data_IF_719963696882
#
_entry.id   IF_719963696882
#
_cell.length_a   1.000
_cell.length_b   1.000
_cell.length_c   1.000
_cell.angle_alpha   90.00
_cell.angle_beta   90.00
_cell.angle_gamma   90.00
#
_symmetry.space_group_name_H-M   'P 1'
#
loop_
_entity.id
_entity.type
_entity.pdbx_description
1 polymer ?
#
# COMPACT_ATOMS: atom_id res chain seq x y z
N UNK A 1 65.97 24.60 13.89
CA UNK A 1 66.31 23.71 12.46
C UNK A 1 65.10 23.05 12.22
N UNK A 2 64.60 23.55 11.08
CA UNK A 2 62.98 23.20 10.50
C UNK A 2 63.50 21.84 9.60
N UNK A 3 62.30 20.47 10.10
CA UNK A 3 62.53 19.72 9.20
C UNK A 3 61.02 19.32 8.56
N UNK A 4 60.30 20.04 7.33
CA UNK A 4 59.10 19.94 7.18
C UNK A 4 59.23 18.25 6.02
N UNK A 5 57.87 17.38 6.80
CA UNK A 5 57.54 16.52 6.28
C UNK A 5 56.59 16.47 5.40
N UNK A 6 56.78 16.24 3.85
CA UNK A 6 55.47 16.49 2.62
C UNK A 6 55.06 14.89 2.88
N UNK A 7 53.74 15.29 2.93
CA UNK A 7 52.47 13.89 3.10
C UNK A 7 52.46 13.99 1.51
N UNK A 8 52.28 13.15 0.21
CA UNK A 8 51.82 13.32 -0.87
C UNK A 8 50.21 12.55 -0.57
N UNK A 9 49.50 12.82 -1.27
CA UNK A 9 48.40 12.52 -1.07
C UNK A 9 47.97 11.40 -2.50
N UNK A 10 47.95 10.27 -2.41
CA UNK A 10 47.56 9.99 -3.55
C UNK A 10 46.09 9.44 -3.66
N UNK A 11 45.05 9.88 -4.45
CA UNK A 11 43.67 9.91 -4.79
C UNK A 11 44.13 8.57 -5.65
N UNK A 12 43.49 7.84 -5.39
CA UNK A 12 42.88 6.34 -6.21
C UNK A 12 41.05 6.98 -6.61
N UNK A 13 40.64 6.97 -7.90
CA UNK A 13 39.18 7.56 -7.74
C UNK A 13 38.68 6.16 -7.61
N UNK A 14 37.66 6.25 -6.96
CA UNK A 14 36.60 4.95 -6.15
C UNK A 14 35.43 5.68 -7.41
N UNK A 15 34.96 4.86 -8.19
CA UNK A 15 33.95 4.77 -9.08
C UNK A 15 32.56 4.49 -8.45
N UNK A 16 32.59 5.87 -7.88
CA UNK A 16 30.83 5.97 -7.43
C UNK A 16 30.03 5.29 -8.50
N UNK A 17 29.04 4.07 -8.44
CA UNK A 17 27.88 3.65 -9.27
C UNK A 17 26.97 4.29 -8.53
N UNK A 18 26.21 5.62 -8.51
CA UNK A 18 25.10 6.19 -8.46
C UNK A 18 23.94 5.31 -8.94
N UNK A 19 23.41 4.56 -8.12
CA UNK A 19 22.09 4.11 -8.87
C UNK A 19 20.70 5.50 -8.00
N UNK A 20 20.51 6.33 -9.60
CA UNK A 20 19.63 7.43 -9.18
C UNK A 20 18.41 6.57 -9.17
N UNK A 21 17.67 6.61 -8.04
CA UNK A 21 15.84 6.55 -8.50
C UNK A 21 15.40 7.60 -9.00
N UNK A 22 15.15 7.48 -10.60
CA UNK A 22 14.73 8.20 -11.56
C UNK A 22 13.18 8.02 -10.63
N UNK A 23 12.77 9.49 -10.44
CA UNK A 23 11.49 9.72 -10.70
C UNK A 23 11.27 10.49 -11.96
N UNK A 24 10.49 9.58 -13.02
CA UNK A 24 10.36 10.05 -14.53
C UNK A 24 9.07 10.93 -14.29
N UNK A 25 9.52 11.80 -14.35
CA UNK A 25 8.21 13.13 -14.53
C UNK A 25 8.61 13.26 -16.37
N UNK A 26 7.68 12.58 -16.80
CA UNK A 26 7.28 12.77 -18.50
C UNK A 26 7.01 14.20 -18.49
N UNK A 27 8.46 14.99 -19.17
CA UNK A 27 8.06 15.69 -20.30
C UNK A 27 8.53 15.48 -21.67
N UNK A 28 7.07 15.99 -22.40
CA UNK A 28 7.61 16.08 -24.23
C UNK A 28 8.67 16.62 -24.29
N UNK A 29 9.47 16.74 -25.27
CA UNK A 29 9.97 17.60 -26.17
C UNK A 29 9.81 18.32 -27.39
N UNK A 30 8.58 19.78 -27.49
CA UNK A 30 8.23 20.12 -28.41
C UNK A 30 9.72 20.75 -29.18
N UNK A 31 9.54 19.98 -30.56
CA UNK A 31 10.82 20.94 -31.39
C UNK A 31 9.62 22.62 -31.87
N UNK A 32 10.94 23.25 -32.10
CA UNK A 32 11.22 24.51 -32.26
C UNK A 32 10.81 24.63 -33.71
N UNK A 33 10.30 26.06 -34.05
CA UNK A 33 9.59 26.27 -35.80
C UNK A 33 10.60 27.33 -36.43
N UNK A 34 10.77 26.55 -37.91
CA UNK A 34 11.46 27.08 -38.82
C UNK A 34 11.54 26.17 -39.85
N UNK A 35 10.79 26.40 -41.16
CA UNK A 35 10.68 27.59 -41.96
C UNK A 35 9.31 27.47 -43.03
N UNK A 36 9.10 28.55 -43.74
CA UNK A 36 7.88 28.70 -44.53
C UNK A 36 7.92 27.61 -45.85
N UNK A 37 6.62 27.43 -46.43
CA UNK A 37 6.58 27.15 -47.84
C UNK A 37 4.88 26.77 -47.58
N UNK A 38 4.05 27.81 -48.51
CA UNK A 38 2.48 27.97 -48.74
C UNK A 38 2.38 27.19 -50.21
N UNK A 39 1.00 27.19 -50.59
CA UNK A 39 0.61 25.78 -51.33
C UNK A 39 0.64 25.91 -53.01
N UNK A 40 -0.28 24.88 -52.98
CA UNK A 40 -1.50 25.25 -53.85
C UNK A 40 -2.99 24.43 -53.59
N UNK A 41 -4.35 25.27 -53.97
CA UNK A 41 -5.61 24.99 -54.09
C UNK A 41 -5.93 23.77 -54.42
N UNK A 42 -6.95 23.45 -54.40
CA UNK A 42 -8.90 23.07 -55.44
C UNK A 42 -8.83 21.51 -55.12
N UNK A 43 -9.95 21.69 -54.75
CA UNK A 43 -11.47 21.54 -55.54
C UNK A 43 -12.30 20.18 -54.80
N UNK A 44 -13.50 20.97 -53.85
CA UNK A 44 -15.13 20.60 -54.61
C UNK A 44 -15.28 19.03 -54.00
N UNK A 45 -16.70 18.79 -52.98
CA UNK A 45 -17.74 18.69 -52.64
C UNK A 45 -18.05 18.03 -54.06
N UNK A 46 -19.59 16.52 -53.86
CA UNK A 46 -20.53 16.99 -52.45
C UNK A 46 -21.30 15.71 -52.13
N UNK A 47 -21.61 16.11 -51.20
CA UNK A 47 -23.08 15.91 -50.45
C UNK A 47 -23.96 14.36 -50.64
N UNK A 48 -24.36 13.41 -49.95
CA UNK A 48 -25.75 12.72 -49.75
C UNK A 48 -26.09 12.37 -48.47
N UNK A 49 -27.24 12.84 -48.66
CA UNK A 49 -28.39 12.75 -47.72
C UNK A 49 -28.58 11.12 -46.90
N UNK A 50 -28.66 10.61 -46.01
CA UNK A 50 -29.96 9.57 -45.88
C UNK A 50 -29.87 9.86 -44.70
N UNK A 51 -31.43 9.71 -44.53
CA UNK A 51 -32.27 9.98 -43.11
C UNK A 51 -32.11 8.69 -42.17
N UNK A 52 -32.81 8.69 -40.88
CA UNK A 52 -33.07 7.54 -40.18
C UNK A 52 -34.22 6.77 -40.22
N UNK A 53 -33.86 5.24 -39.50
CA UNK A 53 -35.03 3.73 -39.95
C UNK A 53 -34.60 4.02 -38.59
N UNK A 54 -36.12 4.29 -37.90
CA UNK A 54 -37.04 3.59 -36.70
C UNK A 54 -36.99 2.11 -36.76
N UNK A 55 -36.96 1.59 -35.84
CA UNK A 55 -37.97 0.19 -35.33
C UNK A 55 -37.67 -0.26 -34.08
N UNK A 56 -38.66 0.06 -33.26
CA UNK A 56 -39.31 -1.30 -32.60
C UNK A 56 -38.85 -2.27 -31.92
N UNK A 57 -39.15 -2.26 -30.70
CA UNK A 57 -38.74 -3.26 -29.76
C UNK A 57 -40.30 -4.39 -29.93
N UNK A 58 -39.92 -6.02 -29.50
CA UNK A 58 -41.00 -6.89 -29.10
C UNK A 58 -41.21 -7.09 -27.71
N UNK A 59 -42.25 -6.95 -27.34
CA UNK A 59 -42.50 -7.47 -25.99
C UNK A 59 -42.88 -8.57 -25.46
N UNK A 60 -42.28 -8.97 -24.34
CA UNK A 60 -43.47 -10.49 -24.31
C UNK A 60 -43.02 -11.84 -24.01
N UNK A 61 -42.31 -12.58 -23.22
CA UNK A 61 -43.17 -14.07 -23.16
C UNK A 61 -42.89 -14.46 -21.60
N UNK A 62 -44.03 -14.59 -21.12
CA UNK A 62 -44.37 -15.15 -19.55
C UNK A 62 -43.64 -16.23 -19.19
N UNK A 63 -43.45 -16.23 -17.74
CA UNK A 63 -42.96 -17.23 -16.68
C UNK A 63 -43.87 -18.20 -16.91
N UNK A 64 -43.85 -19.65 -16.57
CA UNK A 64 -44.76 -20.50 -15.84
C UNK A 64 -43.81 -20.60 -14.24
N UNK A 65 -44.87 -20.56 -13.16
CA UNK A 65 -45.09 -20.60 -11.73
C UNK A 65 -45.02 -21.92 -11.38
N UNK A 66 -44.00 -22.43 -10.95
CA UNK A 66 -44.53 -24.00 -9.98
C UNK A 66 -43.83 -23.63 -8.59
N UNK A 67 -44.97 -23.53 -7.59
CA UNK A 67 -44.92 -23.42 -6.44
C UNK A 67 -44.80 -24.60 -5.69
N UNK A 68 -43.82 -24.63 -4.41
CA UNK A 68 -43.44 -25.84 -3.69
C UNK A 68 -43.96 -25.12 -2.28
N UNK A 69 -45.20 -25.49 -2.01
CA UNK A 69 -45.01 -24.96 -0.17
C UNK A 69 -44.71 -25.87 0.93
N UNK A 70 -44.10 -25.94 2.09
CA UNK A 70 -43.49 -26.66 2.72
C UNK A 70 -43.99 -26.13 4.03
N UNK A 71 -45.11 -26.76 4.73
CA UNK A 71 -45.19 -26.56 6.32
C UNK A 71 -44.68 -25.81 7.15
N UNK A 72 -45.65 -25.49 7.89
CA UNK A 72 -45.21 -24.85 9.04
C UNK A 72 -45.41 -25.57 10.66
N UNK A 73 -44.44 -26.06 10.56
CA UNK A 73 -44.45 -26.30 12.14
C UNK A 73 -44.42 -26.10 13.46
N UNK A 74 -45.04 -25.51 14.17
CA UNK A 74 -45.49 -24.49 15.78
C UNK A 74 -44.93 -25.76 16.53
N UNK A 75 -43.90 -25.27 17.45
CA UNK A 75 -43.92 -26.02 18.97
C UNK A 75 -43.72 -24.96 19.96
N UNK A 76 -44.54 -25.27 20.72
CA UNK A 76 -44.50 -24.46 21.96
C UNK A 76 -43.44 -25.60 22.83
N UNK A 77 -43.33 -24.57 23.61
CA UNK A 77 -42.88 -25.56 24.93
C UNK A 77 -42.47 -24.03 26.28
N UNK A 78 -43.33 -24.63 27.32
CA UNK A 78 -43.09 -23.47 28.43
C UNK A 78 -42.35 -24.10 29.03
N UNK A 79 -41.82 -22.84 29.76
CA UNK A 79 -40.94 -23.23 31.11
C UNK A 79 -40.61 -21.83 31.61
N UNK A 80 -41.39 -21.85 32.82
CA UNK A 80 -41.17 -19.98 33.26
C UNK A 80 -40.13 -20.55 34.45
N UNK A 81 -39.44 -19.54 34.88
CA UNK A 81 -38.66 -19.75 35.96
C UNK A 81 -38.40 -18.00 36.00
N UNK A 82 -38.79 -17.16 36.93
CA UNK A 82 -38.63 -16.01 37.79
C UNK A 82 -37.37 -16.20 38.56
N UNK A 83 -36.58 -15.34 38.51
CA UNK A 83 -35.67 -14.96 39.64
C UNK A 83 -35.52 -13.44 39.83
N UNK A 84 -35.05 -13.10 40.96
CA UNK A 84 -35.15 -11.30 41.18
C UNK A 84 -33.94 -10.79 41.26
N UNK A 85 -33.63 -9.75 40.50
CA UNK A 85 -32.92 -8.62 41.78
C UNK A 85 -31.61 -8.37 41.25
N UNK A 86 -31.30 -7.51 40.60
CA UNK A 86 -30.13 -6.71 40.81
C UNK A 86 -29.87 -5.42 39.75
N UNK A 87 -30.33 -4.30 39.97
CA UNK A 87 -30.60 -3.06 39.71
C UNK A 87 -28.54 -2.80 39.00
N UNK A 88 -27.61 -3.01 38.06
CA UNK A 88 -26.60 -2.54 38.25
C UNK A 88 -26.89 -1.64 36.46
N UNK A 89 -25.84 -0.85 36.51
CA UNK A 89 -26.50 -0.17 35.63
C UNK A 89 -25.43 -0.26 34.71
N UNK A 90 -25.70 -0.37 33.49
CA UNK A 90 -25.16 -0.54 31.91
C UNK A 90 -24.41 -0.14 31.64
N UNK A 91 -23.15 0.28 31.61
CA UNK A 91 -22.55 0.72 31.36
C UNK A 91 -22.26 0.40 29.96
N UNK A 92 -22.74 0.82 28.67
CA UNK A 92 -22.16 0.79 27.22
C UNK A 92 -20.92 0.37 26.62
N UNK A 93 -20.36 -1.38 27.01
CA UNK A 93 -18.71 -1.38 26.71
C UNK A 93 -19.00 -1.83 25.21
N UNK A 94 -19.22 -0.24 24.81
CA UNK A 94 -19.02 -0.57 23.29
C UNK A 94 -16.89 -0.02 23.17
N UNK A 95 -16.54 -0.75 23.10
CA UNK A 95 -15.37 -0.67 22.79
C UNK A 95 -14.74 -1.85 23.36
N UNK A 96 -14.52 -3.14 22.07
CA UNK A 96 -13.85 -4.35 22.12
C UNK A 96 -12.70 -3.86 22.61
N UNK A 97 -12.58 -4.61 23.69
CA UNK A 97 -10.77 -4.52 24.38
C UNK A 97 -9.73 -4.72 23.65
N UNK A 98 -8.97 -3.76 23.07
CA UNK A 98 -7.85 -4.22 22.40
C UNK A 98 -6.95 -5.70 22.99
N UNK A 99 -6.76 -6.41 22.46
CA UNK A 99 -6.50 -7.60 23.61
C UNK A 99 -4.97 -7.56 23.06
N UNK A 100 -3.76 -7.02 22.72
CA UNK A 100 -3.25 -6.75 22.61
C UNK A 100 -1.83 -6.08 23.55
N UNK A 101 -1.25 -7.53 24.11
CA UNK A 101 -0.32 -6.70 25.59
C UNK A 101 0.84 -5.94 24.88
N UNK A 102 0.92 -5.08 25.74
CA UNK A 102 1.94 -4.24 26.11
C UNK A 102 3.45 -5.44 26.08
N UNK A 103 4.56 -4.38 25.63
CA UNK A 103 6.01 -4.92 25.07
C UNK A 103 7.07 -4.16 25.83
N UNK A 104 7.70 -4.72 26.24
CA UNK A 104 9.11 -4.40 26.59
C UNK A 104 9.98 -4.40 25.50
N UNK A 105 10.81 -3.88 24.83
CA UNK A 105 11.47 -4.20 23.89
C UNK A 105 12.73 -4.71 24.77
N UNK A 106 13.62 -5.87 24.59
CA UNK A 106 14.82 -6.21 25.10
C UNK A 106 15.51 -6.25 23.78
N UNK A 107 16.97 -5.86 23.24
CA UNK A 107 17.58 -5.87 22.55
C UNK A 107 18.98 -6.55 22.72
N UNK A 108 19.18 -7.75 21.31
CA UNK A 108 20.03 -8.52 21.59
C UNK A 108 21.76 -7.68 21.02
N UNK A 109 21.26 -6.73 20.91
CA UNK A 109 22.85 -5.85 20.31
C UNK A 109 23.03 -6.02 18.81
N UNK A 110 23.49 -5.04 18.12
CA UNK A 110 23.65 -4.47 16.93
C UNK A 110 24.53 -5.98 16.24
N UNK A 111 23.30 -6.80 15.34
CA UNK A 111 23.91 -7.84 14.61
C UNK A 111 24.72 -7.57 13.06
N UNK A 112 25.39 -8.07 12.42
CA UNK A 112 26.09 -7.61 11.07
C UNK A 112 25.49 -8.91 10.11
N UNK A 113 24.48 -9.27 10.94
CA UNK A 113 23.80 -10.65 9.82
C UNK A 113 23.67 -9.95 8.46
N UNK A 114 24.09 -10.93 7.04
CA UNK A 114 23.72 -10.25 5.61
C UNK A 114 22.04 -10.15 5.68
N UNK A 115 21.73 -9.03 4.86
CA UNK A 115 20.59 -9.91 3.73
C UNK A 115 20.62 -11.01 2.73
N UNK A 116 19.87 -12.03 3.00
CA UNK A 116 19.65 -12.28 1.65
C UNK A 116 18.74 -12.91 1.08
N UNK A 117 18.47 -12.87 -0.60
CA UNK A 117 18.12 -13.14 -1.85
C UNK A 117 17.30 -14.40 -1.57
N UNK A 118 15.83 -14.47 -1.73
CA UNK A 118 15.15 -15.77 -1.69
C UNK A 118 13.95 -15.68 -3.24
N UNK A 119 13.88 -16.54 -3.65
CA UNK A 119 13.04 -16.73 -4.89
C UNK A 119 11.98 -17.99 -4.37
N UNK A 120 10.55 -17.54 -4.46
CA UNK A 120 9.54 -17.94 -4.96
C UNK A 120 9.44 -19.46 -5.58
N UNK A 121 10.22 -20.56 -5.11
CA UNK A 121 9.83 -21.81 -5.97
C UNK A 121 8.29 -22.51 -6.24
N UNK A 122 8.32 -22.59 -7.97
CA UNK A 122 7.29 -22.36 -8.40
C UNK A 122 6.83 -23.69 -8.33
N UNK A 123 7.36 -24.73 -8.22
CA UNK A 123 6.74 -25.95 -8.00
C UNK A 123 6.11 -26.19 -6.27
N UNK A 124 6.62 -25.25 -5.60
CA UNK A 124 5.89 -25.44 -4.39
C UNK A 124 4.47 -23.91 -4.52
N UNK A 125 5.01 -22.60 -4.97
CA UNK A 125 4.18 -21.50 -4.97
C UNK A 125 4.16 -21.90 -6.51
N UNK A 126 3.08 -22.42 -7.04
CA UNK A 126 2.82 -22.13 -8.57
C UNK A 126 1.93 -20.63 -8.49
N UNK A 127 2.42 -20.20 -9.66
CA UNK A 127 2.08 -18.50 -10.13
C UNK A 127 2.69 -17.38 -9.00
N UNK A 128 2.85 -17.73 -8.22
CA UNK A 128 3.64 -16.73 -7.05
C UNK A 128 4.50 -15.87 -8.18
N UNK A 129 4.46 -14.74 -9.81
CA UNK A 129 5.22 -14.50 -10.29
C UNK A 129 4.75 -12.70 -10.41
N UNK A 130 5.91 -12.53 -10.99
CA UNK A 130 5.86 -11.14 -10.99
C UNK A 130 4.96 -10.45 -12.23
N UNK A 131 4.96 -9.37 -13.16
CA UNK A 131 3.87 -9.12 -14.11
C UNK A 131 4.34 -10.16 -15.18
N UNK A 132 6.22 -10.21 -15.28
CA UNK A 132 6.02 -10.78 -16.82
C UNK A 132 6.37 -12.45 -16.08
N UNK A 133 5.96 -13.12 -15.26
CA UNK A 133 6.43 -14.53 -15.21
C UNK A 133 7.33 -15.03 -14.38
N UNK A 134 8.41 -14.02 -14.15
CA UNK A 134 9.46 -14.68 -13.45
C UNK A 134 9.18 -14.76 -12.17
N UNK A 135 9.86 -15.87 -11.42
CA UNK A 135 9.17 -16.40 -9.63
C UNK A 135 9.50 -14.77 -8.66
N UNK A 136 8.68 -14.31 -7.99
CA UNK A 136 8.68 -13.63 -7.24
C UNK A 136 9.74 -13.58 -6.02
N UNK A 137 10.35 -12.63 -5.50
CA UNK A 137 11.67 -12.40 -5.00
C UNK A 137 10.99 -11.88 -3.44
N UNK A 138 12.07 -12.16 -2.23
CA UNK A 138 11.78 -11.42 -1.08
C UNK A 138 13.31 -11.68 -0.67
N UNK A 139 13.63 -10.53 0.57
CA UNK A 139 14.89 -10.57 1.18
C UNK A 139 15.09 -10.67 2.38
N UNK A 140 15.63 -11.20 3.16
CA UNK A 140 15.32 -11.59 4.53
C UNK A 140 17.00 -11.43 5.53
N UNK A 141 16.89 -10.62 6.45
CA UNK A 141 17.99 -10.50 7.38
C UNK A 141 17.74 -11.09 8.94
N UNK A 142 18.17 -11.49 9.25
CA UNK A 142 17.77 -12.16 10.41
C UNK A 142 18.43 -11.84 11.65
N UNK A 143 17.23 -11.39 12.32
CA UNK A 143 17.87 -11.25 13.32
C UNK A 143 18.72 -11.45 14.65
N UNK A 144 18.70 -11.72 16.19
CA UNK A 144 19.83 -12.08 16.62
C UNK A 144 19.52 -12.60 18.28
N UNK A 145 19.66 -13.48 19.17
CA UNK A 145 19.16 -13.93 19.94
C UNK A 145 17.78 -13.17 20.61
N UNK A 146 17.12 -13.00 21.68
CA UNK A 146 15.72 -12.85 22.02
C UNK A 146 14.81 -12.14 20.71
N UNK A 147 15.68 -11.38 19.72
CA UNK A 147 14.97 -10.56 18.88
C UNK A 147 14.75 -11.44 17.58
N UNK A 148 15.51 -12.93 17.73
CA UNK A 148 15.58 -13.59 16.17
C UNK A 148 14.00 -14.02 16.30
N UNK A 149 12.62 -13.89 17.58
CA UNK A 149 11.33 -14.30 17.55
C UNK A 149 10.64 -12.57 17.21
N UNK A 150 11.38 -11.72 16.76
CA UNK A 150 10.77 -9.97 16.19
C UNK A 150 10.76 -10.14 15.15
N UNK A 151 9.10 -9.99 14.05
CA UNK A 151 9.82 -9.82 13.17
C UNK A 151 9.20 -8.17 12.01
N UNK A 152 9.64 -7.90 11.33
CA UNK A 152 9.05 -7.09 10.55
C UNK A 152 9.05 -7.50 9.27
N UNK A 153 8.02 -7.38 8.58
CA UNK A 153 7.46 -7.61 7.23
C UNK A 153 7.13 -6.56 6.68
N UNK A 154 8.08 -6.42 5.61
CA UNK A 154 7.87 -4.85 4.65
C UNK A 154 7.52 -4.74 3.47
N UNK A 155 6.51 -4.79 2.88
CA UNK A 155 5.53 -4.48 1.71
C UNK A 155 6.27 -3.38 0.75
N UNK A 156 7.17 -3.44 -0.20
CA UNK A 156 7.54 -2.77 -1.23
C UNK A 156 6.59 -1.51 -1.86
N UNK A 157 7.00 -0.28 -2.26
CA UNK A 157 6.05 0.67 -2.92
C UNK A 157 6.37 0.71 -4.54
N UNK A 158 6.10 0.82 -5.44
CA UNK A 158 6.24 1.28 -6.52
C UNK A 158 4.92 1.47 -7.58
N UNK A 159 4.14 2.50 -7.26
CA UNK A 159 2.79 2.49 -7.65
C UNK A 159 2.26 1.27 -8.36
N UNK A 160 1.15 1.52 -9.62
CA UNK A 160 0.67 0.47 -10.59
C UNK A 160 0.73 0.75 -11.73
N UNK A 161 -0.12 -0.85 -12.86
CA UNK A 161 -0.21 -0.13 -13.99
C UNK A 161 -1.55 -0.37 -14.03
N UNK A 162 -2.63 0.07 -15.03
CA UNK A 162 -3.91 -0.03 -15.80
C UNK A 162 -4.08 -0.39 -16.81
N UNK A 163 -3.20 -0.43 -18.12
CA UNK A 163 -3.21 0.05 -19.22
C UNK A 163 -1.74 -0.70 -19.53
N UNK A 164 -2.06 -1.57 -20.66
CA UNK A 164 -0.88 -2.71 -21.64
C UNK A 164 -0.14 -1.72 -21.59
N UNK A 165 0.09 -0.83 -22.14
CA UNK A 165 1.17 0.28 -22.50
C UNK A 165 1.86 0.56 -20.77
N UNK A 166 1.36 1.39 -20.27
CA UNK A 166 2.01 1.19 -18.67
C UNK A 166 2.32 0.23 -17.97
N UNK A 167 1.46 -0.86 -18.00
CA UNK A 167 2.31 -2.24 -17.91
C UNK A 167 3.90 -2.60 -18.41
N UNK A 168 3.36 -2.57 -19.96
CA UNK A 168 4.70 -2.78 -20.75
C UNK A 168 5.78 -1.56 -20.24
N UNK A 169 6.14 -0.46 -19.95
CA UNK A 169 7.03 0.55 -19.74
C UNK A 169 7.11 0.54 -18.07
N UNK A 170 6.67 -0.77 -17.43
CA UNK A 170 6.90 -0.25 -15.92
C UNK A 170 8.79 -0.49 -16.21
N UNK A 171 9.35 0.40 -15.23
CA UNK A 171 10.62 -0.45 -15.03
C UNK A 171 10.85 -2.07 -14.51
N UNK A 172 11.77 -2.45 -14.77
CA UNK A 172 12.04 -3.91 -14.91
C UNK A 172 12.19 -4.35 -13.03
N UNK A 173 12.67 -3.35 -12.21
CA UNK A 173 11.97 -3.90 -10.92
C UNK A 173 11.21 -3.78 -10.25
N UNK A 174 10.36 -3.18 -11.13
CA UNK A 174 8.87 -3.17 -10.55
C UNK A 174 7.68 -4.45 -11.42
N UNK A 175 8.30 -4.43 -12.15
CA UNK A 175 7.68 -6.22 -13.11
C UNK A 175 7.99 -7.63 -13.18
N UNK A 176 9.50 -7.36 -12.76
CA UNK A 176 10.27 -8.60 -12.87
C UNK A 176 11.42 -8.28 -12.09
N UNK A 177 11.87 -10.01 -11.54
CA UNK A 177 12.97 -10.14 -10.63
C UNK A 177 13.91 -10.60 -11.76
N UNK A 178 14.45 -10.57 -13.14
CA UNK A 178 14.96 -10.77 -13.99
C UNK A 178 16.18 -9.80 -14.06
N UNK A 179 15.94 -8.49 -13.35
CA UNK A 179 17.25 -7.57 -13.01
C UNK A 179 18.34 -8.14 -11.77
N UNK A 180 17.44 -9.36 -10.95
CA UNK A 180 17.91 -9.71 -9.90
C UNK A 180 18.81 -10.35 -10.20
N UNK A 181 20.70 -9.60 -10.61
CA UNK A 181 21.24 -11.20 -10.90
C UNK A 181 22.07 -12.40 -9.82
N UNK A 182 21.19 -12.81 -8.76
CA UNK A 182 21.66 -12.78 -7.97
C UNK A 182 20.72 -14.24 -8.02
N UNK A 183 21.66 -15.62 -7.20
CA UNK A 183 21.07 -17.10 -7.08
C UNK A 183 20.14 -16.74 -5.35
N UNK A 184 19.43 -17.72 -5.24
CA UNK A 184 18.82 -17.89 -4.40
C UNK A 184 19.67 -18.46 -3.04
N UNK A 185 19.67 -17.36 -2.19
CA UNK A 185 20.26 -18.04 -0.69
C UNK A 185 21.56 -16.91 -0.77
N UNK A 186 21.66 -16.05 -1.83
CA UNK A 186 22.97 -15.36 -2.10
C UNK A 186 22.95 -14.11 -0.79
N UNK A 187 24.10 -13.84 -0.46
CA UNK A 187 23.98 -12.68 -0.02
C UNK A 187 23.85 -11.40 -0.82
N UNK A 188 23.13 -10.50 -0.23
CA UNK A 188 23.01 -9.19 -1.06
C UNK A 188 23.75 -7.76 -0.15
N UNK A 189 23.83 -6.60 -0.57
CA UNK A 189 23.74 -5.55 -0.14
C UNK A 189 22.26 -5.04 -0.93
N UNK A 190 21.66 -4.87 0.37
CA UNK A 190 20.44 -3.84 0.45
C UNK A 190 20.21 -2.62 1.25
N UNK A 191 20.22 -1.15 0.65
CA UNK A 191 20.14 0.15 1.30
C UNK A 191 18.64 -0.05 2.25
N UNK A 192 19.04 -0.64 3.30
CA UNK A 192 18.03 -1.08 3.86
C UNK A 192 17.83 0.47 4.83
N UNK A 193 16.77 1.44 4.45
CA UNK A 193 16.49 2.39 5.43
C UNK A 193 15.33 2.82 6.26
N UNK A 194 15.43 3.46 7.21
CA UNK A 194 14.54 3.75 8.42
C UNK A 194 13.99 2.99 9.12
N UNK A 195 12.94 2.53 8.97
CA UNK A 195 12.58 1.42 9.96
C UNK A 195 13.00 0.04 9.98
N UNK A 196 13.83 -0.25 8.53
CA UNK A 196 14.55 -1.21 7.70
C UNK A 196 15.68 -1.33 8.48
N UNK A 197 16.58 -0.33 8.96
CA UNK A 197 17.89 -0.15 9.28
C UNK A 197 18.18 -1.21 10.25
N UNK A 198 19.64 -1.62 10.12
CA UNK A 198 20.43 -2.37 11.19
C UNK A 198 20.77 -1.59 12.57
N UNK A 199 21.00 -0.24 12.46
CA UNK A 199 21.66 0.53 12.76
C UNK A 199 20.49 1.29 13.53
N UNK A 200 21.20 0.98 15.44
CA UNK A 200 20.09 1.21 16.65
C UNK A 200 20.27 2.79 16.48
N UNK A 201 20.93 3.62 16.12
CA UNK A 201 20.79 5.17 16.47
C UNK A 201 19.50 5.65 14.96
N UNK A 202 19.15 4.90 13.99
CA UNK A 202 18.38 5.19 13.10
C UNK A 202 16.95 4.70 13.50
N UNK A 203 17.36 3.28 14.12
CA UNK A 203 16.03 2.22 13.88
C UNK A 203 15.81 1.91 15.59
N UNK A 204 15.58 2.91 16.46
CA UNK A 204 16.23 1.93 17.96
C UNK A 204 15.08 1.13 18.43
N UNK A 205 14.04 1.01 17.81
CA UNK A 205 13.35 -0.49 18.39
C UNK A 205 13.17 -1.62 17.35
N UNK A 206 13.35 -1.44 15.98
CA UNK A 206 13.79 -2.61 15.28
C UNK A 206 15.01 -3.23 14.51
N UNK A 207 16.01 -2.55 14.69
CA UNK A 207 17.23 -2.50 14.04
C UNK A 207 18.09 -4.07 14.49
N UNK A 208 17.31 -4.75 15.39
CA UNK A 208 17.98 -6.14 15.83
C UNK A 208 17.08 -7.31 15.57
N UNK A 209 15.48 -6.91 14.82
CA UNK A 209 14.86 -7.71 14.77
C UNK A 209 14.78 -8.53 12.91
N UNK A 210 14.27 -9.62 13.10
CA UNK A 210 13.95 -10.42 11.78
C UNK A 210 13.35 -9.10 10.84
N UNK A 211 14.20 -8.55 9.53
CA UNK A 211 13.18 -8.02 8.17
C UNK A 211 12.98 -8.75 7.35
N UNK A 212 11.97 -9.09 6.60
CA UNK A 212 11.50 -9.42 5.24
C UNK A 212 11.08 -8.55 4.40
N UNK A 213 12.11 -8.05 3.41
CA UNK A 213 11.38 -7.28 2.30
C UNK A 213 10.58 -7.73 1.25
N UNK A 214 9.39 -7.75 0.89
CA UNK A 214 8.68 -8.45 -0.21
C UNK A 214 8.89 -7.08 -1.77
N UNK A 215 9.50 -8.19 -2.41
CA UNK A 215 10.26 -7.14 -3.79
C UNK A 215 8.99 -7.09 -4.54
N UNK A 216 8.48 -5.55 -4.15
CA UNK A 216 6.91 -5.36 -5.53
C UNK A 216 7.25 -6.01 -6.94
N UNK A 217 6.81 -6.72 -7.44
CA UNK A 217 6.78 -6.54 -9.18
C UNK A 217 5.82 -7.24 -9.84
N UNK A 218 4.47 -6.55 -9.14
CA UNK A 218 3.39 -7.17 -9.17
C UNK A 218 1.99 -6.55 -9.87
N UNK A 219 2.65 -5.09 -9.49
CA UNK A 219 2.03 -3.39 -10.07
C UNK A 219 0.29 -3.41 -10.02
N UNK A 220 0.05 -3.88 -8.83
CA UNK A 220 -1.48 -4.38 -8.45
C UNK A 220 -1.47 -3.67 -6.93
N UNK A 221 -0.62 -3.40 -6.08
CA UNK A 221 -1.19 -2.51 -4.79
C UNK A 221 -0.95 -4.06 -4.06
N UNK A 222 -0.64 -4.95 -4.76
CA UNK A 222 -0.37 -6.08 -3.56
C UNK A 222 -1.77 -6.90 -2.85
N UNK A 223 -2.74 -6.50 -3.92
CA UNK A 223 -4.20 -7.14 -4.12
C UNK A 223 -4.69 -7.51 -4.97
N UNK A 224 -3.72 -7.77 -6.49
CA UNK A 224 -4.14 -9.19 -7.65
C UNK A 224 -4.20 -10.06 -7.44
N UNK A 225 -4.60 -11.10 -7.68
CA UNK A 225 -4.73 -12.51 -7.95
C UNK A 225 -5.37 -12.96 -9.21
N UNK A 226 -5.04 -12.65 -10.36
CA UNK A 226 -4.95 -12.40 -11.63
C UNK A 226 -3.88 -13.00 -12.49
N UNK A 227 -3.94 -14.32 -13.42
CA UNK A 227 -3.01 -14.59 -13.69
C UNK A 227 -2.96 -14.56 -15.44
N UNK A 228 -1.59 -14.10 -16.37
CA UNK A 228 -1.77 -13.95 -17.94
C UNK A 228 -2.30 -15.08 -18.51
N UNK A 229 -3.28 -14.68 -19.44
CA UNK A 229 -4.44 -15.29 -20.39
C UNK A 229 -3.30 -15.83 -21.82
N UNK A 230 -2.92 -17.00 -21.50
CA UNK A 230 -1.88 -17.36 -22.65
C UNK A 230 -2.60 -17.12 -24.34
N UNK A 231 -1.68 -16.58 -25.38
CA UNK A 231 -2.23 -16.22 -26.33
C UNK A 231 -2.69 -14.35 -26.70
N UNK A 232 -2.84 -14.15 -25.68
CA UNK A 232 -3.26 -12.61 -25.33
C UNK A 232 -2.46 -12.03 -26.04
N UNK A 233 -3.18 -10.68 -26.99
CA UNK A 233 -2.18 -9.82 -27.76
C UNK A 233 -1.56 -8.97 -27.22
N UNK A 234 -0.65 -8.23 -27.51
CA UNK A 234 0.25 -7.20 -27.05
C UNK A 234 -0.36 -6.18 -26.68
N UNK A 235 -1.45 -5.82 -27.40
CA UNK A 235 -2.40 -4.77 -26.68
C UNK A 235 -3.31 -5.15 -25.69
N UNK A 236 -3.09 -6.38 -24.79
CA UNK A 236 -4.10 -6.48 -23.93
C UNK A 236 -3.61 -6.54 -22.38
N UNK A 237 -3.90 -5.66 -21.81
CA UNK A 237 -3.73 -6.09 -20.31
C UNK A 237 -3.36 -7.50 -19.74
N UNK A 238 -4.25 -8.43 -20.27
CA UNK A 238 -4.35 -10.06 -20.11
C UNK A 238 -3.49 -10.64 -20.02
N UNK A 239 -2.48 -9.92 -20.86
CA UNK A 239 -0.89 -10.46 -21.14
C UNK A 239 0.01 -10.46 -19.77
N UNK A 240 -0.28 -9.93 -18.83
CA UNK A 240 0.47 -10.04 -17.64
C UNK A 240 0.06 -10.07 -16.39
N UNK A 241 0.36 -10.94 -15.40
CA UNK A 241 0.17 -11.65 -14.36
C UNK A 241 0.25 -10.78 -13.11
N UNK A 242 -1.46 -10.44 -12.49
CA UNK A 242 -1.43 -9.36 -11.30
C UNK A 242 -1.29 -10.26 -10.44
N UNK A 243 -0.47 -10.70 -8.95
CA UNK A 243 -0.36 -11.56 -8.31
C UNK A 243 0.04 -11.12 -7.01
N UNK A 244 -0.39 -10.20 -6.62
CA UNK A 244 0.43 -9.56 -5.51
C UNK A 244 0.19 -10.01 -4.31
N UNK A 245 -1.55 -10.81 -4.26
CA UNK A 245 -1.91 -10.90 -3.30
C UNK A 245 -1.49 -12.56 -3.29
N UNK A 246 -1.37 -12.85 -4.10
CA UNK A 246 -0.58 -14.67 -3.97
C UNK A 246 0.84 -15.13 -3.77
N UNK A 247 1.43 -13.70 -4.04
CA UNK A 247 2.89 -13.27 -3.95
C UNK A 247 3.11 -13.19 -1.84
N UNK A 248 1.96 -12.42 -1.69
CA UNK A 248 2.26 -12.11 0.03
C UNK A 248 1.69 -13.62 0.88
N UNK A 249 0.46 -14.55 0.41
CA UNK A 249 0.12 -15.48 0.82
C UNK A 249 1.52 -16.54 0.41
N UNK A 250 2.15 -16.65 -0.50
CA UNK A 250 3.59 -17.90 -0.14
C UNK A 250 4.73 -17.14 -0.16
N UNK A 251 4.96 -16.29 0.12
CA UNK A 251 5.97 -15.52 0.61
C UNK A 251 5.60 -15.72 2.49
N UNK A 252 4.37 -15.60 3.11
CA UNK A 252 4.21 -15.97 4.16
C UNK A 252 4.07 -17.54 4.94
N UNK A 253 3.79 -17.67 4.22
CA UNK A 253 3.52 -19.75 4.03
C UNK A 253 5.55 -19.88 3.67
N UNK A 254 6.07 -19.41 2.80
CA UNK A 254 7.34 -19.92 3.00
C UNK A 254 8.44 -19.35 4.40
N UNK A 255 8.16 -18.19 4.97
CA UNK A 255 8.50 -18.32 6.14
C UNK A 255 7.80 -19.06 7.19
N UNK A 256 6.85 -19.36 7.36
CA UNK A 256 6.23 -20.27 8.30
C UNK A 256 6.98 -21.76 7.96
N UNK A 257 7.49 -21.90 6.81
CA UNK A 257 7.76 -23.68 7.01
C UNK A 257 9.15 -23.54 6.78
N UNK A 258 10.28 -22.16 6.37
CA UNK A 258 11.53 -22.41 6.03
C UNK A 258 12.34 -21.06 6.90
N UNK A 259 11.96 -20.56 7.93
CA UNK A 259 12.45 -19.29 8.58
C UNK A 259 11.72 -19.27 10.09
N UNK A 260 11.22 -19.87 10.40
CA UNK A 260 10.27 -19.83 12.36
C UNK A 260 9.75 -19.08 12.56
N UNK A 261 8.67 -18.40 10.62
CA UNK A 261 7.81 -17.14 11.56
C UNK A 261 6.61 -17.54 12.25
N UNK A 262 6.32 -19.20 12.06
CA UNK A 262 5.23 -19.86 13.35
C UNK A 262 5.88 -19.53 14.35
N UNK A 263 7.04 -19.09 15.21
CA UNK A 263 7.53 -19.42 16.21
C UNK A 263 7.44 -17.79 17.08
N UNK A 264 7.09 -16.96 15.83
CA UNK A 264 7.72 -15.40 16.59
C UNK A 264 6.80 -15.29 17.73
N UNK A 265 7.08 -13.89 18.39
CA UNK A 265 6.51 -13.43 19.73
C UNK A 265 5.56 -12.08 19.14
N UNK A 266 6.46 -11.94 17.94
CA UNK A 266 5.80 -10.63 17.16
C UNK A 266 5.82 -10.28 16.15
N UNK A 267 4.87 -10.19 15.07
CA UNK A 267 5.05 -9.42 14.26
C UNK A 267 4.49 -8.08 13.74
N UNK A 268 5.07 -6.96 13.15
CA UNK A 268 5.26 -6.02 12.75
C UNK A 268 4.89 -6.16 10.82
N UNK A 269 3.25 -6.32 10.77
CA UNK A 269 3.42 -5.88 8.81
C UNK A 269 2.77 -4.86 8.44
N UNK A 270 4.32 -4.59 7.79
CA UNK A 270 3.87 -2.85 7.21
C UNK A 270 4.46 -2.61 5.64
N UNK A 271 4.14 -1.68 5.09
CA UNK A 271 4.28 -1.12 3.88
C UNK A 271 4.36 0.60 3.56
N UNK A 272 4.51 0.65 2.31
CA UNK A 272 4.72 2.08 2.02
C UNK A 272 4.32 2.59 0.40
N UNK A 273 3.73 3.44 0.42
CA UNK A 273 2.32 3.76 -0.87
C UNK A 273 1.81 2.28 -1.60
N UNK A 274 2.25 1.88 -2.69
CA UNK A 274 1.66 0.54 -3.21
C UNK A 274 1.38 -0.60 -2.05
N UNK A 275 2.71 -0.90 -1.06
CA UNK A 275 3.12 -1.42 -0.08
C UNK A 275 1.99 -1.08 1.37
N UNK A 276 1.64 0.34 0.95
CA UNK A 276 0.59 0.26 2.74
C UNK A 276 -0.69 0.22 2.33
N UNK A 277 -1.03 0.32 0.94
CA UNK A 277 -2.24 -0.11 0.34
C UNK A 277 -2.28 -1.47 0.19
N UNK A 278 -1.09 -2.44 0.31
CA UNK A 278 -1.12 -3.86 -0.13
C UNK A 278 -0.86 -3.86 1.75
N UNK A 279 -0.78 -3.87 2.61
CA UNK A 279 -0.56 -3.80 4.28
C UNK A 279 -2.26 -3.84 4.21
N UNK A 280 -2.99 -2.63 4.09
CA UNK A 280 -3.96 -2.83 4.18
C UNK A 280 -5.38 -3.83 3.98
N UNK A 281 -4.97 -4.66 2.30
CA UNK A 281 -5.74 -5.59 1.60
C UNK A 281 -5.11 -6.72 2.25
N UNK A 282 -4.31 -6.84 2.85
CA UNK A 282 -3.13 -8.75 3.22
C UNK A 282 -3.53 -8.76 4.86
N UNK A 283 -3.92 -7.54 5.63
CA UNK A 283 -3.11 -7.70 7.06
C UNK A 283 -4.10 -8.23 8.09
N UNK A 284 -5.48 -8.54 7.88
CA UNK A 284 -6.35 -8.91 8.82
C UNK A 284 -6.34 -11.21 8.31
N UNK A 285 -6.04 -11.19 7.25
CA UNK A 285 -5.41 -12.65 6.46
C UNK A 285 -4.38 -13.17 6.39
N UNK A 286 -3.23 -12.44 6.97
CA UNK A 286 -2.12 -13.22 7.47
C UNK A 286 -1.80 -12.85 8.91
N UNK A 287 -2.83 -12.09 9.79
CA UNK A 287 -3.27 -12.26 11.24
C UNK A 287 -3.41 -13.53 11.90
N UNK A 288 -4.69 -13.58 10.35
CA UNK A 288 -4.85 -15.41 10.98
C UNK A 288 -4.73 -16.26 10.52
N UNK A 289 -3.63 -15.92 9.51
CA UNK A 289 -2.45 -16.86 9.00
C UNK A 289 -1.55 -17.40 10.02
N UNK A 290 -1.27 -16.38 10.82
CA UNK A 290 0.01 -16.53 12.24
C UNK A 290 -1.23 -16.07 13.10
N UNK A 291 -2.33 -16.89 13.25
CA UNK A 291 -2.77 -17.36 14.79
C UNK A 291 -2.16 -17.27 15.95
N UNK A 292 -1.11 -17.83 15.88
CA UNK A 292 -0.18 -18.34 16.83
C UNK A 292 0.61 -17.19 17.78
N UNK A 293 0.69 -16.53 16.85
CA UNK A 293 2.04 -15.32 17.23
C UNK A 293 0.98 -14.76 18.01
N UNK A 294 1.27 -14.06 19.25
CA UNK A 294 0.72 -13.57 20.36
C UNK A 294 0.89 -12.02 20.35
N UNK A 295 1.37 -11.33 19.47
CA UNK A 295 1.36 -10.00 19.26
C UNK A 295 1.62 -9.75 17.09
N UNK A 296 0.26 -9.57 16.99
CA UNK A 296 0.49 -9.24 15.47
C UNK A 296 -0.16 -7.40 15.42
N UNK A 297 0.88 -7.03 14.52
CA UNK A 297 0.16 -5.46 14.53
C UNK A 297 0.34 -5.11 13.38
N UNK A 298 0.18 -3.51 12.86
CA UNK A 298 0.43 -3.46 11.79
C UNK A 298 0.92 -1.95 11.40
N UNK A 299 1.24 -1.18 9.76
CA UNK A 299 1.69 0.09 9.94
C UNK A 299 1.29 0.61 8.16
N UNK A 300 0.44 1.30 8.22
CA UNK A 300 0.77 2.09 6.86
C UNK A 300 1.30 2.89 6.35
N UNK A 301 2.05 3.59 5.08
CA UNK A 301 2.92 4.99 5.01
C UNK A 301 2.41 5.20 3.67
N UNK A 302 1.57 6.50 3.52
CA UNK A 302 1.52 7.38 2.20
C UNK A 302 0.55 6.53 1.09
N UNK A 303 -0.20 5.85 2.25
CA UNK A 303 -1.24 5.14 1.83
C UNK A 303 -2.50 5.60 2.09
N UNK A 304 -3.24 6.24 2.81
CA UNK A 304 -3.69 6.96 3.54
C UNK A 304 -4.40 8.22 2.35
N UNK A 305 -5.21 7.70 1.67
CA UNK A 305 -6.31 8.54 0.67
C UNK A 305 -7.45 8.87 1.30
N UNK A 306 -7.94 10.10 0.55
CA UNK A 306 -8.85 10.30 1.13
C UNK A 306 -9.78 10.55 -0.53
N UNK A 307 -10.95 10.66 -0.31
CA UNK A 307 -11.79 11.61 -1.60
C UNK A 307 -12.05 13.05 -1.52
N UNK A 308 -11.32 13.29 -2.83
CA UNK A 308 -11.56 14.62 -2.65
C UNK A 308 -11.68 15.35 -4.30
N UNK A 309 -12.17 16.43 -5.34
CA UNK A 309 -12.28 17.01 -6.26
C UNK A 309 -10.89 17.13 -6.88
N UNK A 310 -10.53 16.89 -8.23
CA UNK A 310 -9.28 16.93 -8.97
C UNK A 310 -9.36 18.25 -8.95
N UNK A 311 -7.99 18.86 -8.99
CA UNK A 311 -7.97 20.58 -9.72
C UNK A 311 -8.47 20.73 -11.01
N UNK A 312 -8.89 21.71 -10.95
CA UNK A 312 -9.12 22.01 -12.16
C UNK A 312 -8.28 23.41 -12.80
N UNK A 313 -7.65 23.21 -13.55
CA UNK A 313 -6.66 24.40 -14.08
C UNK A 313 -7.01 25.30 -14.64
N UNK A 314 -8.51 25.59 -15.16
CA UNK A 314 -8.81 26.88 -15.44
C UNK A 314 -9.77 27.58 -14.47
N UNK A 315 -10.20 26.90 -13.46
CA UNK A 315 -10.35 27.90 -12.24
C UNK A 315 -9.74 27.59 -11.27
N UNK A 316 -8.04 26.97 -11.26
CA UNK A 316 -7.52 26.95 -10.27
C UNK A 316 -7.72 26.40 -8.69
N UNK A 317 -8.96 25.91 -8.84
CA UNK A 317 -9.86 25.48 -8.20
C UNK A 317 -10.26 24.06 -7.79
N UNK A 318 -10.82 23.66 -7.24
CA UNK A 318 -11.89 22.00 -7.10
C UNK A 318 -12.55 21.96 -8.69
N UNK A 319 -12.28 21.05 -9.14
CA UNK A 319 -13.33 20.78 -10.28
C UNK A 319 -14.94 20.46 -9.44
N UNK A 320 -16.18 21.06 -10.24
CA UNK A 320 -17.20 20.41 -10.02
C UNK A 320 -17.89 18.86 -10.53
N UNK A 321 -16.79 18.19 -10.96
CA UNK A 321 -17.22 16.66 -10.86
C UNK A 321 -17.28 15.95 -10.36
N UNK A 322 -16.86 16.87 -8.48
CA UNK A 322 -16.80 16.33 -7.12
C UNK A 322 -15.50 15.22 -6.85
N UNK A 323 -15.96 14.65 -5.54
CA UNK A 323 -15.02 14.50 -5.09
C UNK A 323 -14.73 12.85 -5.94
N UNK A 324 -13.14 12.76 -5.68
CA UNK A 324 -12.93 11.38 -5.94
C UNK A 324 -11.91 10.65 -5.20
N UNK A 325 -11.67 9.37 -5.71
CA UNK A 325 -10.70 8.67 -4.31
C UNK A 325 -9.27 9.16 -5.74
N UNK A 326 -7.73 9.32 -4.61
CA UNK A 326 -6.25 9.23 -4.68
C UNK A 326 -6.35 7.60 -5.44
N UNK A 327 -5.66 8.04 -7.07
CA UNK A 327 -5.22 6.94 -7.68
C UNK A 327 -5.88 5.96 -8.57
N UNK A 328 -5.39 5.26 -9.21
CA UNK A 328 -6.84 4.60 -10.05
C UNK A 328 -8.09 4.01 -9.85
N UNK A 329 -8.97 4.26 -10.29
CA UNK A 329 -10.69 4.66 -10.00
C UNK A 329 -10.65 2.78 -9.78
N UNK A 330 -11.32 2.67 -8.95
CA UNK A 330 -12.18 1.10 -8.27
C UNK A 330 -12.94 0.39 -9.88
N UNK A 331 -13.38 0.84 -10.84
CA UNK A 331 -13.42 -0.33 -11.75
C UNK A 331 -12.30 -0.33 -12.70
N UNK A 332 -11.27 0.63 -12.72
CA UNK A 332 -10.23 0.52 -13.37
C UNK A 332 -9.18 -0.75 -12.87
N UNK A 333 -9.23 -0.47 -11.47
CA UNK A 333 -8.61 -1.85 -10.41
C UNK A 333 -8.92 -3.09 -10.70
N UNK A 334 -10.86 -3.27 -10.48
CA UNK A 334 -11.40 -4.60 -11.23
C UNK A 334 -11.34 -4.99 -12.12
N UNK A 335 -10.97 -4.21 -13.61
CA UNK A 335 -10.97 -4.40 -15.13
C UNK A 335 -9.32 -5.20 -14.86
N UNK A 336 -8.60 -4.53 -14.67
CA UNK A 336 -7.02 -4.61 -14.75
C UNK A 336 -6.46 -5.86 -13.85
N UNK A 337 -7.18 -6.07 -13.02
CA UNK A 337 -6.43 -6.95 -11.90
C UNK A 337 -7.15 -7.70 -10.58
N UNK A 338 -8.70 -7.11 -10.99
CA UNK A 338 -9.27 -7.97 -9.79
C UNK A 338 -9.07 -8.12 -8.09
N UNK A 339 -8.79 -6.96 -8.10
CA UNK A 339 -8.53 -6.87 -6.28
C UNK A 339 -8.82 -7.87 -5.55
N UNK A 340 -8.04 -8.60 -4.55
CA UNK A 340 -8.89 -9.01 -3.47
C UNK A 340 -8.45 -8.03 -2.37
N UNK A 341 -9.49 -7.54 -1.56
CA UNK A 341 -9.32 -6.95 -0.50
C UNK A 341 -9.54 -7.36 1.27
N UNK A 342 -9.68 -6.61 1.96
CA UNK A 342 -10.16 -7.07 3.28
C UNK A 342 -11.59 -7.92 3.27
N UNK A 343 -11.69 -9.82 3.90
CA UNK A 343 -12.27 -10.09 3.88
C UNK A 343 -13.89 -10.17 4.18
N UNK A 344 -13.66 -9.49 5.53
CA UNK A 344 -14.92 -8.56 6.02
C UNK A 344 -15.62 -7.70 5.75
N UNK A 345 -14.45 -6.86 5.28
CA UNK A 345 -15.58 -5.66 4.70
C UNK A 345 -16.11 -5.69 3.19
N UNK A 346 -15.50 -7.09 2.09
CA UNK A 346 -16.02 -7.51 1.37
C UNK A 346 -17.15 -8.21 1.51
N UNK A 347 -17.59 -9.05 2.78
CA UNK A 347 -18.53 -9.63 2.53
C UNK A 347 -19.64 -9.02 3.37
N UNK A 348 -19.02 -7.65 4.27
CA UNK A 348 -20.13 -6.27 4.55
C UNK A 348 -20.78 -5.76 3.99
N UNK A 349 -19.90 -4.83 2.91
CA UNK A 349 -20.07 -3.86 1.66
C UNK A 349 -20.12 -4.50 0.18
N UNK A 350 -19.30 -5.50 -0.19
CA UNK A 350 -18.96 -5.48 -1.83
C UNK A 350 -17.89 -5.34 -2.00
N UNK A 351 -17.23 -6.22 -3.04
CA UNK A 351 -15.70 -6.14 -3.02
C UNK A 351 -15.47 -4.92 -3.93
N UNK A 352 -16.52 -4.62 -4.48
CA UNK A 352 -16.58 -3.24 -5.70
C UNK A 352 -16.83 -1.50 -4.99
N UNK A 353 -16.95 -1.72 -3.43
CA UNK A 353 -17.79 -0.82 -2.34
C UNK A 353 -16.59 0.11 -2.18
N UNK A 354 -16.65 1.25 -2.17
CA UNK A 354 -15.98 2.33 -1.47
C UNK A 354 -15.42 2.36 -0.24
N UNK A 355 -16.22 1.90 0.45
CA UNK A 355 -15.58 1.45 1.82
C UNK A 355 -14.29 0.27 2.41
N UNK A 356 -14.44 -0.32 1.23
CA UNK A 356 -13.58 -1.06 1.03
C UNK A 356 -12.14 -1.12 0.25
N UNK A 357 -12.58 -0.01 -0.66
CA UNK A 357 -11.42 0.38 -1.19
C UNK A 357 -10.56 1.66 -1.45
N UNK A 358 -11.12 2.92 -0.04
CA UNK A 358 -10.48 3.77 0.07
C UNK A 358 -9.67 3.70 1.70
N UNK A 359 -8.56 4.03 1.85
CA UNK A 359 -8.04 3.50 2.60
C UNK A 359 -8.44 4.62 4.31
N UNK A 360 -9.17 5.52 3.74
CA UNK A 360 -9.76 6.68 4.92
C UNK A 360 -11.42 6.07 5.16
N UNK A 361 -11.77 5.53 4.30
CA UNK A 361 -13.15 4.60 4.36
C UNK A 361 -13.39 3.66 5.32
N UNK A 362 -12.59 2.95 4.39
CA UNK A 362 -12.03 1.11 5.78
C UNK A 362 -11.25 1.44 6.68
N UNK A 363 -10.30 2.18 7.03
CA UNK A 363 -10.21 2.68 8.60
C UNK A 363 -11.04 3.56 9.27
N UNK A 364 -12.49 3.84 8.82
CA UNK A 364 -13.22 4.44 9.82
C UNK A 364 -14.43 3.10 9.72
N UNK A 365 -14.32 2.04 9.61
CA UNK A 365 -15.28 1.17 9.59
C UNK A 365 -14.47 0.27 10.74
N UNK A 366 -15.45 -0.72 11.29
CA UNK A 366 -14.41 -1.88 12.09
C UNK A 366 -13.83 -3.15 11.90
N UNK A 367 -13.76 -3.09 10.26
CA UNK A 367 -13.31 -4.46 9.53
C UNK A 367 -11.84 -4.61 9.40
N UNK A 368 -11.11 -4.14 9.91
CA UNK A 368 -9.69 -4.13 9.85
C UNK A 368 -9.53 -3.84 11.68
N UNK A 369 -9.53 -5.60 11.93
CA UNK A 369 -9.23 -5.85 13.39
C UNK A 369 -8.30 -5.33 14.12
N UNK A 370 -6.90 -5.40 13.38
CA UNK A 370 -5.97 -5.76 13.36
C UNK A 370 -5.23 -4.52 13.83
N UNK A 371 -4.48 -3.73 15.31
CA UNK A 371 -4.27 -2.64 15.01
C UNK A 371 -2.93 -1.54 14.56
N UNK A 372 -3.64 -0.85 13.76
CA UNK A 372 -2.75 -0.18 13.01
C UNK A 372 -1.69 1.05 13.22
N UNK A 373 -0.79 1.20 12.69
CA UNK A 373 -0.24 3.15 12.62
C UNK A 373 -0.57 3.18 11.37
N UNK A 374 -0.88 4.37 10.89
CA UNK A 374 -1.08 5.41 10.04
C UNK A 374 0.44 6.19 9.70
N UNK A 375 1.02 6.24 9.36
CA UNK A 375 2.08 7.20 8.61
C UNK A 375 1.54 8.16 7.65
N UNK A 376 1.51 8.97 7.32
CA UNK A 376 0.65 10.32 6.38
C UNK A 376 1.23 11.57 6.23
N UNK A 377 1.49 11.81 4.91
CA UNK A 377 2.12 13.12 4.77
C UNK A 377 0.48 13.83 4.17
N UNK A 378 0.12 15.43 4.48
CA UNK A 378 -1.16 15.81 4.34
C UNK A 378 -1.32 16.60 3.02
N UNK A 379 -0.41 16.87 2.54
CA UNK A 379 -0.27 17.12 0.87
C UNK A 379 1.17 16.19 0.00
N UNK A 380 0.81 15.27 0.32
CA UNK A 380 1.43 13.62 -0.19
C UNK A 380 1.64 14.13 -1.77
N UNK A 381 2.68 14.06 -2.31
CA UNK A 381 2.95 14.60 -3.79
C UNK A 381 2.32 13.22 -4.89
N UNK A 382 2.40 11.96 -4.63
CA UNK A 382 2.27 11.53 -5.29
C UNK A 382 -0.22 11.58 -5.22
N UNK A 383 -0.51 11.68 -3.81
CA UNK A 383 -1.83 11.83 -3.81
C UNK A 383 -2.31 13.02 -4.63
N UNK A 384 -1.79 14.32 -4.46
CA UNK A 384 -2.17 15.66 -5.21
C UNK A 384 -1.75 15.46 -6.68
N UNK A 385 -0.57 14.33 -7.53
CA UNK A 385 -0.35 13.84 -8.66
C UNK A 385 -1.73 13.57 -9.43
N UNK A 386 -2.18 12.61 -8.47
CA UNK A 386 -3.56 12.08 -8.83
C UNK A 386 -4.32 13.25 -8.91
N UNK A 387 -4.83 13.94 -8.17
CA UNK A 387 -5.54 15.08 -8.25
C UNK A 387 -5.12 16.09 -9.60
N UNK A 388 -3.99 15.97 -10.57
CA UNK A 388 -3.77 16.96 -11.39
C UNK A 388 -2.75 18.11 -10.97
N UNK A 389 -2.08 18.33 -9.32
CA UNK A 389 -1.10 18.71 -8.60
C UNK A 389 0.20 18.56 -9.65
N UNK A 390 0.42 18.64 -10.19
CA UNK A 390 2.31 18.24 -10.32
C UNK A 390 3.63 19.65 -10.40
N UNK A 391 2.80 21.34 -10.04
CA UNK A 391 3.69 22.16 -9.80
C UNK A 391 3.59 22.75 -8.95
N UNK A 392 5.10 22.29 -7.58
CA UNK A 392 4.86 23.41 -6.64
C UNK A 392 4.96 24.55 -6.98
N UNK A 393 5.52 25.14 -7.10
CA UNK A 393 5.89 26.62 -8.35
C UNK A 393 4.68 27.27 -8.38
N UNK A 394 2.97 26.61 -8.58
CA UNK A 394 2.05 27.49 -9.08
C UNK A 394 1.19 27.53 -7.66
N UNK A 395 1.02 29.19 -7.56
CA UNK A 395 0.37 29.68 -6.36
C UNK A 395 -1.23 29.02 -5.92
N UNK A 396 -2.24 28.21 -7.29
CA UNK A 396 -3.23 27.82 -6.82
C UNK A 396 -2.89 26.36 -6.83
N UNK A 397 -2.17 26.00 -7.59
CA UNK A 397 -1.77 24.52 -6.99
C UNK A 397 -1.24 24.30 -5.93
N UNK A 398 -0.90 25.47 -4.97
CA UNK A 398 -0.42 25.30 -3.46
C UNK A 398 -1.25 25.68 -2.68
N UNK A 399 -2.21 26.71 -3.11
CA UNK A 399 -3.48 26.90 -2.11
C UNK A 399 -4.44 25.32 -2.07
N UNK A 400 -4.82 24.54 -3.52
CA UNK A 400 -5.32 23.41 -3.72
C UNK A 400 -4.53 22.58 -2.78
N UNK A 401 -3.01 22.74 -2.47
CA UNK A 401 -2.70 21.22 -1.85
C UNK A 401 -3.15 21.63 -0.51
N UNK A 402 -2.94 22.77 -0.13
CA UNK A 402 -3.63 23.34 1.86
C UNK A 402 -4.86 22.64 1.56
N UNK A 403 -5.68 23.22 0.72
CA UNK A 403 -7.44 22.62 1.54
C UNK A 403 -7.17 21.24 1.35
N UNK A 404 -6.58 20.30 0.43
CA UNK A 404 -6.64 18.97 0.41
C UNK A 404 -5.95 18.71 1.71
N UNK A 405 -4.60 19.09 2.33
CA UNK A 405 -4.65 18.72 3.47
C UNK A 405 -5.45 19.28 4.72
N UNK A 406 -6.37 20.42 4.84
CA UNK A 406 -7.06 20.71 5.39
C UNK A 406 -8.43 19.50 5.40
N UNK A 407 -8.63 19.01 4.27
CA UNK A 407 -9.87 18.11 4.45
C UNK A 407 -9.30 16.51 4.79
N UNK A 408 -8.24 16.07 4.62
CA UNK A 408 -7.33 14.98 5.27
C UNK A 408 -7.14 15.35 6.62
N UNK A 409 -7.12 16.64 6.98
CA UNK A 409 -7.56 16.66 8.77
C UNK A 409 -8.66 16.28 9.41
N UNK A 410 -9.71 16.83 8.53
CA UNK A 410 -10.71 16.85 9.23
C UNK A 410 -11.47 15.45 9.20
N UNK A 411 -10.96 14.58 8.14
CA UNK A 411 -11.07 12.88 8.65
C UNK A 411 -10.65 11.98 9.31
N UNK A 412 -9.09 12.77 10.16
CA UNK A 412 -8.77 12.11 11.32
C UNK A 412 -9.42 11.31 12.58
N UNK A 413 -10.44 12.37 13.01
CA UNK A 413 -11.27 12.00 13.96
C UNK A 413 -12.28 11.00 13.68
N UNK A 414 -12.12 10.11 12.81
CA UNK A 414 -12.93 9.08 12.22
C UNK A 414 -11.88 7.74 12.16
N UNK A 415 -10.66 8.27 12.31
CA UNK A 415 -9.76 6.43 12.50
C UNK A 415 -10.51 6.34 14.55
N UNK A 416 -10.23 4.91 14.26
CA UNK A 416 -10.50 4.51 15.16
C UNK A 416 -9.40 4.68 16.36
N UNK A 417 -10.37 4.62 17.75
CA UNK A 417 -9.17 4.96 18.86
C UNK A 417 -7.85 4.15 18.77
N UNK A 418 -7.69 2.92 18.23
CA UNK A 418 -6.83 2.44 18.57
C UNK A 418 -5.57 2.06 18.04
N UNK A 419 -5.96 3.18 16.32
CA UNK A 419 -5.38 3.23 15.29
C UNK A 419 -4.00 4.37 16.22
N UNK A 420 -2.95 4.44 15.86
CA UNK A 420 -1.78 5.62 15.50
C UNK A 420 -1.75 6.25 14.69
N UNK A 421 -1.49 7.52 14.72
CA UNK A 421 -1.41 8.06 13.37
C UNK A 421 -0.24 9.49 13.89
N UNK A 422 0.95 9.43 12.60
CA UNK A 422 2.00 10.34 12.61
C UNK A 422 1.54 11.09 10.82
N UNK A 423 1.01 11.81 11.23
CA UNK A 423 0.50 12.83 9.90
C UNK A 423 1.26 14.46 10.00
N UNK A 424 2.15 14.05 8.77
CA UNK A 424 3.55 15.38 8.90
C UNK A 424 2.67 16.38 7.56
N UNK A 425 2.70 17.85 7.78
CA UNK A 425 2.28 19.00 6.95
C UNK A 425 3.57 18.95 5.98
N UNK A 426 3.37 17.95 5.09
CA UNK A 426 4.72 18.29 4.14
C UNK A 426 4.11 17.31 2.77
N UNK A 427 4.60 17.79 1.51
CA UNK A 427 5.00 17.26 0.11
C UNK A 427 5.29 15.88 -0.13
N UNK A 428 6.34 15.60 1.13
CA UNK A 428 7.15 14.48 1.01
C UNK A 428 5.90 13.21 0.66
N UNK A 429 6.65 11.97 -0.45
CA UNK A 429 5.70 10.55 -0.46
C UNK A 429 6.54 9.82 0.22
N UNK A 430 5.75 8.96 1.31
CA UNK A 430 6.45 8.13 1.82
C UNK A 430 7.72 8.75 2.94
N UNK A 431 7.86 8.33 4.12
CA UNK A 431 8.38 8.69 5.50
C UNK A 431 9.12 7.49 6.36
N UNK A 432 8.88 6.43 6.40
CA UNK A 432 9.19 4.77 6.57
C UNK A 432 10.80 4.15 6.19
N UNK A 433 10.66 4.48 5.12
CA UNK A 433 11.88 3.96 4.48
C UNK A 433 12.90 4.52 3.90
N UNK A 434 12.67 6.34 3.74
CA UNK A 434 13.49 7.33 3.50
C UNK A 434 14.62 7.72 4.68
N UNK A 435 15.59 7.87 3.93
CA UNK A 435 17.01 8.19 5.44
C UNK A 435 16.64 9.66 5.59
N UNK A 436 16.13 10.76 4.83
CA UNK A 436 15.54 11.94 5.59
C UNK A 436 14.34 12.05 6.08
N UNK A 437 13.64 11.26 5.64
CA UNK A 437 12.05 11.52 6.27
C UNK A 437 11.67 10.85 7.10
N UNK A 438 12.56 9.40 7.29
CA UNK A 438 12.44 8.76 8.89
C UNK A 438 12.85 9.55 9.86
N UNK A 439 13.81 11.06 9.68
CA UNK A 439 13.96 11.47 11.16
C UNK A 439 12.91 13.24 11.38
N UNK A 440 12.34 12.43 10.17
CA UNK A 440 10.68 14.19 10.54
C UNK A 440 9.98 13.89 11.82
N UNK A 441 9.95 15.12 12.23
CA UNK A 441 9.34 15.73 13.66
C UNK A 441 8.64 16.80 13.63
N UNK A 442 6.72 16.03 14.37
CA UNK A 442 6.13 17.36 14.76
C UNK A 442 6.55 18.02 15.97
N UNK A 443 6.45 19.12 16.00
CA UNK A 443 6.91 19.20 17.44
C UNK A 443 8.62 18.80 17.86
N UNK A 444 8.27 18.19 19.24
CA UNK A 444 9.27 17.75 19.80
C UNK A 444 9.20 16.07 19.62
N UNK A 445 8.42 15.46 18.96
CA UNK A 445 8.22 14.03 18.48
C UNK A 445 8.69 13.20 17.11
N UNK A 446 9.55 12.58 16.98
CA UNK A 446 9.99 12.36 15.97
C UNK A 446 9.44 10.68 15.62
N UNK A 447 9.15 10.89 13.91
CA UNK A 447 8.57 9.91 13.41
C UNK A 447 9.01 7.83 14.28
N UNK A 448 10.34 8.18 14.39
CA UNK A 448 10.67 7.09 15.00
C UNK A 448 10.31 6.54 16.57
N UNK A 449 9.98 7.67 17.26
CA UNK A 449 9.87 7.81 18.97
C UNK A 449 8.05 8.35 18.78
N UNK A 450 7.30 8.33 17.68
CA UNK A 450 5.49 8.10 18.11
C UNK A 450 5.45 6.60 17.90
N UNK A 451 6.24 5.77 16.49
CA UNK A 451 6.22 4.29 16.22
C UNK A 451 6.41 4.15 17.18
N UNK A 452 7.29 3.98 18.25
CA UNK A 452 8.23 3.23 19.29
C UNK A 452 6.98 3.11 20.60
N UNK A 453 6.63 4.68 20.78
CA UNK A 453 5.68 4.75 21.51
C UNK A 453 4.02 4.23 21.31
N UNK A 454 3.48 4.00 20.18
CA UNK A 454 2.16 3.48 19.85
C UNK A 454 2.70 1.70 20.05
N UNK A 455 3.83 1.28 19.70
CA UNK A 455 4.49 -0.16 19.25
C UNK A 455 4.22 -0.76 20.55
N UNK A 456 5.06 -0.22 21.67
CA UNK A 456 5.54 -0.91 23.02
C UNK A 456 3.62 -1.35 23.31
N UNK A 457 3.27 -0.02 23.49
CA UNK A 457 1.58 -0.25 23.90
C UNK A 457 0.07 -0.04 23.08
N UNK A 458 0.15 -0.77 21.69
CA UNK A 458 -1.04 0.06 21.02
C UNK A 458 -2.29 0.10 21.76
N UNK A 459 -2.49 -0.91 22.93
CA UNK A 459 -3.87 -0.14 23.55
C UNK A 459 -4.09 0.74 24.57
N UNK A 460 -2.76 1.08 25.11
CA UNK A 460 -3.12 2.30 25.88
C UNK A 460 -3.66 3.46 25.96
N UNK A 461 -3.21 3.90 24.64
CA UNK A 461 -3.84 4.99 24.14
C UNK A 461 -3.49 5.68 22.89
N UNK A 462 -4.16 6.34 21.93
CA UNK A 462 -3.87 6.98 20.61
C UNK A 462 -2.95 7.68 20.59
N UNK A 463 -1.57 6.99 20.39
CA UNK A 463 -0.56 8.46 19.34
C UNK A 463 -1.03 9.07 18.34
N UNK A 464 -1.60 9.83 18.78
CA UNK A 464 -1.83 10.89 17.31
C UNK A 464 -1.12 12.35 17.46
N UNK A 465 0.16 12.02 16.67
CA UNK A 465 1.09 13.44 16.42
C UNK A 465 0.44 13.73 14.68
N UNK A 466 0.08 15.13 15.00
CA UNK A 466 -0.64 15.40 13.42
C UNK A 466 0.10 17.03 13.66
N UNK A 467 1.02 17.15 12.31
CA UNK A 467 1.25 18.72 12.37
C UNK A 467 0.12 19.63 11.82
N UNK A 468 0.33 21.09 12.34
CA UNK A 468 -0.46 21.58 11.51
C UNK A 468 0.50 22.83 11.18
N UNK A 469 -0.26 23.62 9.72
CA UNK A 469 0.36 24.77 9.44
C UNK A 469 0.55 26.05 10.40
#
# INVERSE_FOLDING_TARGET
MNARAHYRTICSPITLVTVAAALAACGDPRPSPEDSGSPPTDAATPVGDATPLDASAPQDAAAPDTGVSVDSGVVQDTGVAQDSGATGDAASSDGGACAIPPVTITHAGATSTPTIVRFLDQARYPNSVCNDGTPAAFFVRRGSGDASRRWVIYLEGGGSCLTPEGCAARPQELSSTAGITRTDGQTVTQNLFGVLSSDAAVNPDFYDANVVLLNYCSSDLWSGDVGATPGAPAGDIRRFHFRGKRIVRSVIAELVRSHGLNDAREVFFMGSSAGGAGTLANIDETRTTLATVPRFIGMTDGAYGVEYPAYDPATGRESAAGPAPTGPSITQRFAAWNPVGDASCIARFGAMNIECNIASRLLATDEISTPLFVVDSQMDSNQLGDFGVNNPGNANMQAFAQRYAAAKRAVFPTLRPQYGLFSLFSTTHVLMNKRDAWSSRVGATTLPAAIGQWYRDPCARTVRVIDTP
#
